data_IF_493409395611
#
_entry.id   IF_493409395611
#
_cell.length_a   1.000
_cell.length_b   1.000
_cell.length_c   1.000
_cell.angle_alpha   90.00
_cell.angle_beta   90.00
_cell.angle_gamma   90.00
#
_symmetry.space_group_name_H-M   'P 1'
#
loop_
_entity.id
_entity.type
_entity.pdbx_description
1 polymer ?
#
# COMPACT_ATOMS: atom_id res chain seq x y z
N UNK A 1 2.47 0.58 25.79
CA UNK A 1 0.93 1.43 25.02
C UNK A 1 1.26 1.46 23.45
N UNK A 2 -0.24 1.43 22.91
CA UNK A 2 -0.31 1.00 21.57
C UNK A 2 -0.10 2.07 20.40
N UNK A 3 1.31 1.61 20.00
CA UNK A 3 1.35 2.48 18.61
C UNK A 3 0.30 2.33 17.58
N UNK A 4 -0.28 3.21 17.36
CA UNK A 4 -1.46 3.37 16.34
C UNK A 4 -1.27 3.75 15.10
N UNK A 5 -0.21 2.13 14.72
CA UNK A 5 -0.31 2.03 13.21
C UNK A 5 -1.29 1.44 12.50
N UNK A 6 -1.88 2.64 12.56
CA UNK A 6 -2.80 2.30 11.27
C UNK A 6 -2.71 1.30 10.25
N UNK A 7 -3.57 0.24 10.33
CA UNK A 7 -2.89 -0.71 9.20
C UNK A 7 -3.01 -0.92 8.06
N UNK A 8 -1.88 -0.91 7.83
CA UNK A 8 -1.53 -0.22 5.84
C UNK A 8 -2.12 -1.64 5.19
N UNK A 9 -2.75 -2.42 5.70
CA UNK A 9 -3.56 -3.91 5.30
C UNK A 9 -5.02 -3.04 5.13
N UNK A 10 -5.91 -1.74 6.17
CA UNK A 10 -6.49 -1.46 6.29
C UNK A 10 -6.54 -0.59 5.04
N UNK A 11 -6.62 0.34 4.98
CA UNK A 11 -6.34 1.51 3.89
C UNK A 11 -6.10 1.16 2.81
N UNK A 12 -5.18 -0.49 2.42
CA UNK A 12 -5.29 -0.81 1.15
C UNK A 12 -6.25 -1.61 1.01
N UNK A 13 -7.01 -1.71 1.67
CA UNK A 13 -8.40 -2.70 1.93
C UNK A 13 -9.55 -1.83 1.07
N UNK A 14 -9.38 -0.52 2.21
CA UNK A 14 -9.84 0.34 1.64
C UNK A 14 -10.09 1.25 0.16
N UNK A 15 -9.05 1.49 -0.41
CA UNK A 15 -8.31 1.61 -1.85
C UNK A 15 -9.24 1.43 -2.77
N UNK A 16 -10.12 2.23 -3.51
CA UNK A 16 -11.07 2.31 -4.47
C UNK A 16 -10.06 2.21 -5.64
N UNK A 17 -11.38 1.74 -6.89
CA UNK A 17 -10.03 1.47 -8.09
C UNK A 17 -10.26 2.62 -8.65
N UNK A 18 -8.72 3.30 -9.11
CA UNK A 18 -7.80 4.43 -9.50
C UNK A 18 -7.71 5.46 -8.53
N UNK A 19 -7.74 4.84 -6.71
CA UNK A 19 -7.42 5.96 -6.19
C UNK A 19 -5.75 4.87 -5.41
N UNK A 20 -4.91 5.97 -4.84
CA UNK A 20 -3.76 5.97 -4.29
C UNK A 20 -3.36 6.23 -3.04
N UNK A 21 -2.75 5.39 -2.56
CA UNK A 21 -1.80 6.02 -1.21
C UNK A 21 -0.02 6.03 -0.95
N UNK A 22 0.10 6.88 -0.19
CA UNK A 22 1.70 7.02 -0.60
C UNK A 22 2.02 6.88 0.88
N UNK A 23 2.70 5.99 1.02
CA UNK A 23 3.34 6.02 2.55
C UNK A 23 5.21 6.11 2.19
N UNK A 24 5.67 6.51 3.34
CA UNK A 24 6.85 6.38 3.44
C UNK A 24 7.89 5.40 3.16
N UNK A 25 8.97 5.38 2.52
CA UNK A 25 10.45 4.46 1.78
C UNK A 25 10.69 3.50 2.88
N UNK A 26 10.35 3.74 4.25
CA UNK A 26 10.89 2.83 5.65
C UNK A 26 9.72 1.90 5.44
N UNK A 27 8.51 2.07 4.84
CA UNK A 27 8.03 1.15 4.76
C UNK A 27 7.68 0.06 3.62
N UNK A 28 8.19 0.33 2.63
CA UNK A 28 8.27 -0.23 1.40
C UNK A 28 8.00 -1.90 1.38
N UNK A 29 9.06 -2.24 1.89
CA UNK A 29 8.23 -4.19 2.46
C UNK A 29 7.15 -4.36 3.03
N UNK A 30 6.86 -3.59 3.81
CA UNK A 30 5.46 -4.06 4.51
C UNK A 30 4.35 -3.68 3.58
N UNK A 31 4.75 -2.28 2.96
CA UNK A 31 3.49 -1.87 1.79
C UNK A 31 3.81 -3.01 0.56
N UNK A 32 4.77 -3.45 -0.08
CA UNK A 32 4.68 -4.29 -1.24
C UNK A 32 4.00 -5.52 -0.91
N UNK A 33 4.77 -5.99 0.29
CA UNK A 33 4.02 -7.48 1.19
C UNK A 33 2.50 -7.67 1.17
N UNK A 34 1.91 -6.19 1.86
CA UNK A 34 0.55 -6.39 2.01
C UNK A 34 -0.54 -6.46 0.70
N UNK A 35 0.44 -5.09 -0.29
CA UNK A 35 -0.34 -5.43 -1.38
C UNK A 35 -0.48 -6.77 -2.32
N UNK A 36 0.48 -7.21 -2.59
CA UNK A 36 0.40 -8.29 -2.93
C UNK A 36 -0.53 -9.78 -2.08
N UNK A 37 -0.14 -9.84 -1.18
CA UNK A 37 -1.48 -10.53 0.28
C UNK A 37 -2.81 -10.08 -0.03
N UNK A 38 -2.97 -8.92 -0.29
CA UNK A 38 -4.59 -8.38 -0.29
C UNK A 38 -4.48 -8.45 -1.75
N UNK A 39 -3.92 -8.34 -2.59
CA UNK A 39 -4.40 -8.67 -4.37
C UNK A 39 -4.46 -10.00 -4.77
N UNK A 40 -4.03 -10.96 -3.81
CA UNK A 40 -3.96 -12.38 -3.77
C UNK A 40 -5.39 -12.91 -3.20
N UNK A 41 -5.79 -12.43 -1.75
CA UNK A 41 -6.50 -12.46 -0.93
C UNK A 41 -8.32 -12.16 -1.84
N UNK A 42 -8.05 -10.67 -2.17
CA UNK A 42 -9.30 -9.94 -3.31
C UNK A 42 -9.49 -10.18 -3.97
N UNK A 43 -8.53 -11.02 -5.13
CA UNK A 43 -8.69 -11.06 -6.84
C UNK A 43 -8.64 -9.69 -7.12
N UNK A 44 -7.67 -8.70 -6.30
CA UNK A 44 -6.88 -7.41 -6.71
C UNK A 44 -6.07 -6.95 -7.58
N UNK A 45 -6.07 -6.01 -8.14
CA UNK A 45 -4.60 -5.52 -8.72
C UNK A 45 -3.94 -4.24 -8.07
N UNK A 46 -2.72 -4.72 -7.11
CA UNK A 46 -2.48 -3.06 -7.01
C UNK A 46 -1.00 -2.75 -7.57
N UNK A 47 -0.42 -1.59 -7.70
CA UNK A 47 0.41 -1.34 -8.65
C UNK A 47 1.04 -0.25 -7.78
N UNK A 48 2.22 -0.51 -7.14
CA UNK A 48 3.45 0.13 -6.40
C UNK A 48 4.08 0.93 -7.20
N UNK A 49 4.48 2.50 -7.28
CA UNK A 49 5.63 3.01 -7.53
C UNK A 49 6.53 3.51 -6.43
N UNK A 50 7.86 3.49 -6.55
CA UNK A 50 8.86 4.60 -5.32
C UNK A 50 8.67 5.36 -6.03
N UNK A 51 9.09 6.57 -5.14
CA UNK A 51 9.77 7.97 -5.73
C UNK A 51 10.93 7.53 -4.63
N UNK A 52 12.49 7.89 -5.08
CA UNK A 52 13.78 7.69 -4.40
C UNK A 52 14.22 9.20 -4.26
N UNK A 53 13.27 10.03 -4.73
CA UNK A 53 14.25 11.58 -4.55
C UNK A 53 13.38 12.01 -3.11
N UNK A 54 11.49 11.73 -2.91
CA UNK A 54 11.03 11.64 -2.18
C UNK A 54 11.07 11.46 -1.23
N UNK A 55 11.92 9.93 -1.06
CA UNK A 55 12.26 8.33 -0.80
C UNK A 55 10.25 8.49 -0.18
N UNK A 56 9.67 8.02 -0.81
CA UNK A 56 7.88 7.57 -0.79
C UNK A 56 7.58 6.26 -1.83
N UNK A 57 6.97 5.51 -0.97
CA UNK A 57 6.09 4.75 -1.66
C UNK A 57 4.59 4.98 -2.17
N UNK A 58 4.20 5.34 -3.33
CA UNK A 58 2.53 5.06 -3.85
C UNK A 58 2.47 3.59 -4.42
N UNK A 59 1.19 3.49 -3.22
CA UNK A 59 0.27 2.32 -3.93
C UNK A 59 -0.74 2.53 -4.80
N UNK A 60 -0.98 2.06 -5.73
CA UNK A 60 -2.39 2.45 -6.72
C UNK A 60 -2.91 1.16 -7.09
N UNK A 61 -4.36 0.95 -6.82
CA UNK A 61 -5.29 -0.18 -6.99
C UNK A 61 -5.89 0.28 -8.61
N UNK A 62 -5.50 -0.65 -9.17
CA UNK A 62 -5.76 -0.91 -10.37
C UNK A 62 -7.09 -1.29 -11.18
N UNK A 63 -7.21 -2.77 -10.55
CA UNK A 63 -8.14 -2.96 -10.19
C UNK A 63 -8.81 -4.01 -9.01
#
# INVERSE_FOLDING_TARGET
>A
MADPQLPISSTLKDLKVGESATYPILRLRTVRSQASELGAMLDRVYSTCMNREARTITVIRKA
#
